data_IF_008611877864
#
_entry.id   IF_008611877864
#
_cell.length_a   1.000
_cell.length_b   1.000
_cell.length_c   1.000
_cell.angle_alpha   90.00
_cell.angle_beta   90.00
_cell.angle_gamma   90.00
#
_symmetry.space_group_name_H-M   'P 1'
#
loop_
_entity.id
_entity.type
_entity.pdbx_description
1 polymer ?
#
# COMPACT_ATOMS: atom_id res chain seq x y z
N UNK A 1 -0.10 8.05 -6.37
CA UNK A 1 -0.76 7.90 -5.19
C UNK A 1 -0.84 9.06 -4.61
N UNK A 2 -1.80 9.48 -3.72
CA UNK A 2 -2.01 10.41 -3.04
C UNK A 2 -2.27 10.45 -1.56
N UNK A 3 -2.31 11.54 -0.97
CA UNK A 3 -2.78 11.52 0.62
C UNK A 3 -4.37 11.53 0.30
N UNK A 4 -4.23 10.42 1.37
CA UNK A 4 -5.80 9.23 1.64
C UNK A 4 -6.02 8.53 0.88
N UNK A 5 -5.30 7.69 0.20
CA UNK A 5 -5.18 6.55 -0.70
C UNK A 5 -4.95 5.90 0.28
N UNK A 6 -5.76 4.68 0.36
CA UNK A 6 -5.17 3.07 1.16
C UNK A 6 -4.49 2.62 0.16
N UNK A 7 -3.39 1.46 0.85
CA UNK A 7 -1.98 1.02 0.55
C UNK A 7 -2.22 -0.35 1.05
N UNK A 8 -1.08 -0.70 0.47
CA UNK A 8 -0.63 -2.23 1.26
C UNK A 8 0.50 -1.95 1.38
N UNK A 9 1.42 -1.99 2.16
CA UNK A 9 2.83 -2.23 2.45
C UNK A 9 3.04 -3.26 3.83
N UNK A 10 3.76 -4.24 3.26
CA UNK A 10 4.55 -5.55 4.21
C UNK A 10 3.28 -6.11 4.55
N UNK A 11 1.72 -6.62 3.64
CA UNK A 11 0.89 -7.51 3.32
C UNK A 11 -0.12 -6.84 4.53
N UNK A 12 0.59 -5.56 5.20
CA UNK A 12 -0.56 -4.92 5.96
C UNK A 12 -1.54 -3.96 5.40
N UNK A 13 -2.61 -3.25 5.91
CA UNK A 13 -3.35 -1.87 5.06
C UNK A 13 -2.82 -1.02 6.49
N UNK A 14 -2.59 0.32 5.09
CA UNK A 14 -2.57 1.62 5.81
C UNK A 14 -3.16 2.59 5.30
N UNK A 15 -3.06 3.76 5.45
CA UNK A 15 -3.65 4.73 4.96
C UNK A 15 -2.36 6.09 4.43
N UNK A 16 -2.23 6.44 3.33
CA UNK A 16 -1.48 7.50 3.19
C UNK A 16 -1.79 8.78 4.06
N UNK A 17 -1.03 9.54 4.71
CA UNK A 17 -1.26 10.47 5.57
C UNK A 17 -0.56 11.92 5.16
N UNK A 18 0.66 11.57 4.73
CA UNK A 18 1.54 12.73 4.38
C UNK A 18 2.88 12.11 3.39
N UNK A 19 3.09 12.67 2.56
CA UNK A 19 4.40 12.82 1.25
C UNK A 19 5.00 13.78 1.36
N UNK A 20 6.71 13.40 1.56
CA UNK A 20 7.37 14.79 1.53
C UNK A 20 7.40 15.03 0.09
N UNK A 21 8.17 15.71 -0.01
CA UNK A 21 8.77 16.81 -1.08
C UNK A 21 9.17 16.29 -2.25
N UNK A 22 10.05 15.04 -2.15
CA UNK A 22 10.88 14.49 -3.06
C UNK A 22 9.61 13.15 -3.46
N UNK A 23 8.89 13.02 -2.85
CA UNK A 23 8.05 12.03 -3.68
C UNK A 23 8.26 10.05 -3.61
N UNK A 24 9.44 10.13 -2.45
CA UNK A 24 9.94 9.07 -2.46
C UNK A 24 9.51 8.66 -1.28
N UNK A 25 9.36 9.01 -0.07
CA UNK A 25 8.55 8.52 0.98
C UNK A 25 7.30 9.01 1.65
N UNK A 26 6.39 8.07 1.99
CA UNK A 26 5.14 8.86 2.55
C UNK A 26 5.17 7.86 3.93
N UNK A 27 4.31 8.89 4.78
CA UNK A 27 4.02 8.80 6.09
C UNK A 27 2.64 7.36 6.32
N UNK A 28 2.62 7.02 6.58
CA UNK A 28 1.89 5.60 6.37
C UNK A 28 1.17 5.46 7.89
N UNK A 29 -0.22 5.50 7.98
CA UNK A 29 -1.35 5.11 9.22
C UNK A 29 -1.95 3.60 8.83
N UNK A 30 -1.68 2.95 10.02
CA UNK A 30 -2.18 1.53 10.36
C UNK A 30 -3.70 1.48 10.25
N UNK A 31 -4.38 0.83 9.74
CA UNK A 31 -5.69 0.27 9.30
C UNK A 31 -6.09 -0.56 10.67
N UNK A 32 -4.96 -1.58 10.51
CA UNK A 32 -5.39 -2.58 11.84
C UNK A 32 -5.39 -2.07 13.00
N UNK A 33 -6.29 -2.42 13.43
CA UNK A 33 -6.77 -1.68 14.69
C UNK A 33 -6.37 -2.04 15.81
N UNK A 34 -5.13 -2.23 16.15
CA UNK A 34 -4.24 -2.26 17.38
C UNK A 34 -3.59 -1.50 17.62
N UNK A 35 -3.22 -1.18 16.84
CA UNK A 35 -2.08 0.05 16.82
C UNK A 35 -1.92 0.97 16.32
N UNK A 36 -2.29 2.28 16.33
CA UNK A 36 -2.21 3.12 15.96
C UNK A 36 -0.65 3.83 15.43
N UNK A 37 0.49 3.36 14.59
CA UNK A 37 1.32 3.26 14.83
C UNK A 37 1.57 3.99 12.95
N UNK A 38 2.35 4.75 13.24
CA UNK A 38 2.70 5.32 12.00
C UNK A 38 3.99 4.80 11.48
N UNK A 39 3.91 4.65 9.89
CA UNK A 39 5.43 4.28 9.89
C UNK A 39 5.84 4.82 8.40
N UNK A 40 6.94 5.21 7.95
CA UNK A 40 7.42 6.10 7.11
C UNK A 40 7.91 4.59 6.25
N UNK A 41 7.16 4.76 4.83
CA UNK A 41 7.40 3.69 3.40
C UNK A 41 7.66 4.38 2.52
N UNK A 42 8.76 3.79 1.51
CA UNK A 42 8.96 4.37 0.57
C UNK A 42 7.97 4.14 -0.83
N UNK A 43 7.44 5.18 -1.61
CA UNK A 43 6.47 5.47 -2.36
C UNK A 43 6.44 3.64 -3.59
N UNK A 44 7.80 3.70 -3.53
CA UNK A 44 7.89 3.01 -4.60
C UNK A 44 7.39 1.00 -4.26
N UNK A 45 7.50 0.88 -3.07
CA UNK A 45 7.10 -0.21 -2.20
C UNK A 45 5.76 0.09 -1.84
N UNK A 46 4.55 0.77 -1.98
CA UNK A 46 3.46 1.27 -1.73
C UNK A 46 2.24 0.35 -2.62
N UNK A 47 1.76 -0.78 -2.33
CA UNK A 47 1.02 -0.90 -3.35
C UNK A 47 -0.69 0.04 -3.21
N UNK A 48 -1.06 0.50 -3.60
CA UNK A 48 -2.67 1.32 -4.17
C UNK A 48 -3.57 0.69 -3.90
N UNK A 49 -4.29 0.55 -3.05
CA UNK A 49 -5.48 -0.20 -2.89
C UNK A 49 -6.41 0.29 -3.71
N UNK A 50 -6.83 0.34 -4.74
CA UNK A 50 -8.12 0.77 -5.94
C UNK A 50 -9.20 0.00 -5.86
N UNK A 51 -10.47 0.10 -6.18
CA UNK A 51 -11.55 -0.24 -6.70
C UNK A 51 -11.14 -1.06 -7.95
N UNK A 52 -10.24 -1.27 -8.82
CA UNK A 52 -9.65 -1.81 -9.73
C UNK A 52 -9.11 -2.55 -8.97
N UNK A 53 -9.56 -4.13 -8.41
CA UNK A 53 -9.55 -4.77 -8.12
C UNK A 53 -9.69 -6.06 -9.71
N UNK A 54 -8.66 -5.16 -10.59
CA UNK A 54 -7.86 -6.18 -11.44
C UNK A 54 -7.10 -6.48 -10.64
N UNK A 55 -7.69 -7.69 -10.12
CA UNK A 55 -6.66 -9.03 -9.22
C UNK A 55 -5.64 -9.11 -10.73
N UNK A 56 -4.64 -8.80 -10.12
CA UNK A 56 -3.20 -10.01 -11.03
C UNK A 56 -3.79 -11.20 -10.93
N UNK A 57 -5.08 -11.37 -11.37
CA UNK A 57 -5.61 -12.59 -12.02
C UNK A 57 -5.07 -13.34 -13.19
N UNK A 58 -3.85 -12.74 -13.66
CA UNK A 58 -2.79 -12.86 -14.84
C UNK A 58 -1.40 -13.82 -14.07
N UNK A 59 -1.47 -13.91 -12.72
CA UNK A 59 -0.21 -14.63 -12.31
C UNK A 59 -0.78 -15.61 -11.24
N UNK A 60 -1.95 -16.26 -11.80
CA UNK A 60 -2.11 -17.95 -11.29
C UNK A 60 -2.29 -18.57 -12.83
N UNK A 61 -1.40 -18.32 -13.54
CA UNK A 61 -0.79 -19.06 -14.77
C UNK A 61 0.02 -19.50 -14.53
N UNK A 62 0.42 -21.04 -15.03
CA UNK A 62 1.27 -21.99 -14.81
C UNK A 62 2.31 -22.07 -13.70
N UNK A 63 1.79 -23.12 -13.00
CA UNK A 63 3.14 -24.62 -12.93
C UNK A 63 1.80 -25.82 -13.31
N UNK A 64 1.79 -26.73 -14.26
CA UNK A 64 1.32 -27.95 -14.23
C UNK A 64 2.33 -28.66 -13.77
N UNK A 65 2.67 -29.73 -12.81
CA UNK A 65 3.22 -30.94 -12.78
C UNK A 65 2.54 -31.89 -13.01
#
# INVERSE_FOLDING_TARGET
>A
MKIGDKVIYKSRQYKIIYIYRNDLIAELFSLDGEHGKFELAPISHLQKIGESVEILLKRLVHYEY
#
